data_IF_377974444951
#
_entry.id   IF_377974444951
#
_cell.length_a   1.000
_cell.length_b   1.000
_cell.length_c   1.000
_cell.angle_alpha   90.00
_cell.angle_beta   90.00
_cell.angle_gamma   90.00
#
_symmetry.space_group_name_H-M   'P 1'
#
loop_
_entity.id
_entity.type
_entity.pdbx_description
1 polymer ?
#
# COMPACT_ATOMS: atom_id res chain seq x y z
N UNK A 1 -0.72 -13.86 16.38
CA UNK A 1 -0.38 -13.90 14.82
C UNK A 1 -0.75 -12.86 14.94
N UNK A 2 0.08 -12.03 13.51
CA UNK A 2 -0.22 -10.88 13.45
C UNK A 2 -1.00 -11.16 12.27
N UNK A 3 -1.92 -10.14 11.76
CA UNK A 3 -2.73 -10.21 10.51
C UNK A 3 -2.37 -8.99 9.44
N UNK A 4 -1.70 -8.10 10.46
CA UNK A 4 -1.27 -6.65 10.35
C UNK A 4 0.18 -6.52 9.38
N UNK A 5 0.97 -6.61 8.02
CA UNK A 5 2.24 -6.37 8.08
C UNK A 5 2.37 -4.91 7.42
N UNK A 6 3.41 -4.64 7.65
CA UNK A 6 3.94 -3.01 7.61
C UNK A 6 4.74 -3.27 6.24
N UNK A 7 4.48 -2.41 4.79
CA UNK A 7 5.27 -2.62 3.67
C UNK A 7 5.80 -0.80 4.03
N UNK A 8 7.52 -1.04 3.58
CA UNK A 8 7.64 0.31 2.88
C UNK A 8 7.67 0.35 1.15
N UNK A 9 7.12 1.52 1.06
CA UNK A 9 7.23 1.83 -0.66
C UNK A 9 7.38 3.28 -0.61
N UNK A 10 7.73 3.37 -1.92
CA UNK A 10 8.19 4.73 -2.41
C UNK A 10 6.80 5.68 -2.86
N UNK A 11 6.54 6.90 -2.29
CA UNK A 11 5.81 7.76 -3.02
C UNK A 11 5.32 7.44 -3.94
N UNK A 12 4.39 8.02 -4.87
CA UNK A 12 4.37 7.81 -6.82
C UNK A 12 4.53 9.19 -7.23
N UNK A 13 4.85 10.39 -5.81
CA UNK A 13 4.49 11.59 -6.28
C UNK A 13 5.76 12.22 -5.82
N UNK A 14 6.60 12.17 -4.59
CA UNK A 14 8.00 12.66 -4.47
C UNK A 14 8.91 11.90 -4.23
N UNK A 15 8.47 10.65 -4.10
CA UNK A 15 9.69 9.74 -3.93
C UNK A 15 10.20 9.31 -2.81
N UNK A 16 9.53 9.58 -1.34
CA UNK A 16 10.05 9.31 -0.38
C UNK A 16 9.76 8.17 0.31
N UNK A 17 10.44 7.32 0.76
CA UNK A 17 10.17 6.36 1.35
C UNK A 17 8.66 6.18 2.72
N UNK A 18 7.44 5.88 2.21
CA UNK A 18 6.74 6.16 3.35
C UNK A 18 6.29 4.46 3.85
N UNK A 19 6.09 4.38 4.84
CA UNK A 19 5.27 2.69 5.60
C UNK A 19 3.79 2.65 5.19
N UNK A 20 3.55 1.11 4.95
CA UNK A 20 1.91 1.43 4.70
C UNK A 20 1.63 0.45 5.71
N UNK A 21 0.13 -0.01 6.35
CA UNK A 21 0.02 -0.54 7.20
C UNK A 21 -0.97 -1.98 6.28
N UNK A 22 -0.67 -3.37 6.38
CA UNK A 22 -1.10 -4.05 5.36
C UNK A 22 -2.25 -4.95 6.19
N UNK A 23 -3.51 -4.93 5.66
CA UNK A 23 -3.99 -6.31 6.56
C UNK A 23 -4.35 -7.43 5.83
N UNK A 24 -3.36 -8.32 6.46
CA UNK A 24 -3.09 -10.10 5.70
C UNK A 24 -4.20 -10.62 5.99
N UNK A 25 -5.53 -9.99 6.48
CA UNK A 25 -6.83 -11.01 6.94
C UNK A 25 -7.48 -10.72 5.38
N UNK A 26 -7.22 -9.80 4.73
CA UNK A 26 -8.27 -9.66 3.54
C UNK A 26 -7.05 -9.86 2.25
N UNK A 27 -7.74 -10.87 1.28
CA UNK A 27 -6.99 -11.28 0.40
C UNK A 27 -7.12 -9.91 -0.80
N UNK A 28 -7.21 -9.24 -0.89
CA UNK A 28 -7.21 -8.12 -1.99
C UNK A 28 -8.28 -6.77 -1.48
N UNK A 29 -7.45 -5.89 -1.59
CA UNK A 29 -7.51 -4.73 -0.83
C UNK A 29 -7.39 -3.49 -1.80
N UNK A 30 -8.19 -2.34 -1.65
CA UNK A 30 -7.78 -1.10 -2.82
C UNK A 30 -8.54 0.28 -1.70
N UNK A 31 -7.29 0.94 -1.83
CA UNK A 31 -8.00 2.07 -1.01
C UNK A 31 -6.87 3.13 -1.22
N UNK A 32 -6.86 4.54 -0.77
CA UNK A 32 -6.57 5.68 -0.89
C UNK A 32 -5.50 6.16 0.48
N UNK A 33 -4.11 6.27 0.26
CA UNK A 33 -3.32 6.65 1.53
C UNK A 33 -2.80 8.04 1.49
N UNK A 34 -2.84 8.52 2.25
CA UNK A 34 -2.01 10.22 1.90
C UNK A 34 -0.98 10.05 1.91
N UNK A 35 0.23 10.30 1.39
CA UNK A 35 1.95 10.71 1.60
C UNK A 35 1.94 11.40 2.47
N UNK A 36 3.05 11.36 3.93
CA UNK A 36 3.05 11.82 4.81
C UNK A 36 4.01 12.96 4.29
N UNK A 37 4.75 12.56 3.39
CA UNK A 37 5.57 14.31 3.10
C UNK A 37 5.11 15.23 2.33
N UNK A 38 4.72 14.29 1.07
CA UNK A 38 3.85 15.45 0.19
C UNK A 38 2.42 15.76 0.00
N UNK A 39 1.79 14.92 0.98
CA UNK A 39 0.24 14.96 1.48
C UNK A 39 -0.61 14.63 0.06
N UNK A 40 -0.19 14.03 -0.94
CA UNK A 40 -0.74 13.85 -1.70
C UNK A 40 -1.41 12.21 -1.75
N UNK A 41 -2.81 11.63 -2.22
CA UNK A 41 -3.74 10.52 -2.08
C UNK A 41 -2.90 9.80 -3.36
N UNK A 42 -2.16 8.82 -2.70
CA UNK A 42 -1.46 7.53 -2.99
C UNK A 42 -2.88 6.61 -3.59
N UNK A 43 -3.11 6.12 -4.46
CA UNK A 43 -3.76 4.95 -5.29
C UNK A 43 -3.13 3.31 -4.32
N UNK A 44 -3.65 2.98 -3.41
CA UNK A 44 -3.01 1.30 -2.70
C UNK A 44 -3.75 0.09 -3.53
N UNK A 45 -3.14 -0.73 -3.95
CA UNK A 45 -3.85 -2.18 -4.49
C UNK A 45 -3.11 -3.04 -3.89
N UNK A 46 -3.45 -4.04 -2.73
CA UNK A 46 -2.49 -4.69 -2.49
C UNK A 46 -3.56 -6.14 -2.65
N UNK A 47 -3.39 -7.53 -3.04
CA UNK A 47 -3.28 -8.89 -3.25
C UNK A 47 -2.62 -9.85 -2.70
N UNK A 48 -3.55 -10.66 -1.89
CA UNK A 48 -2.32 -11.91 -1.44
C UNK A 48 -2.72 -13.06 -2.45
N UNK A 49 -2.05 -13.54 -2.58
CA UNK A 49 -2.52 -14.73 -3.41
C UNK A 49 -2.57 -16.29 -2.42
N UNK A 50 -2.65 -17.31 -3.23
CA UNK A 50 -2.92 -18.26 -2.60
C UNK A 50 -1.95 -18.68 -1.61
N UNK A 51 -0.29 -18.52 -2.08
CA UNK A 51 0.43 -18.90 -1.07
C UNK A 51 1.08 -18.06 0.01
N UNK A 52 0.03 -16.82 0.06
CA UNK A 52 0.14 -16.11 1.32
C UNK A 52 1.38 -14.96 0.57
N UNK A 53 1.28 -15.05 -0.48
CA UNK A 53 2.32 -14.02 -0.67
C UNK A 53 1.04 -12.51 -1.28
N UNK A 54 1.98 -10.78 -0.35
CA UNK A 54 1.41 -10.19 -0.41
C UNK A 54 2.06 -9.08 -1.86
N UNK A 55 1.52 -9.20 -2.91
CA UNK A 55 1.55 -8.09 -3.80
C UNK A 55 1.14 -6.96 -3.49
N UNK A 56 1.87 -5.64 -3.59
CA UNK A 56 1.88 -4.35 -3.42
C UNK A 56 2.29 -3.43 -4.27
N UNK A 57 1.38 -2.66 -4.54
CA UNK A 57 1.15 -1.61 -5.98
C UNK A 57 0.78 -0.50 -5.71
N UNK A 58 1.17 1.07 -5.79
CA UNK A 58 1.09 2.29 -5.48
C UNK A 58 1.02 2.91 -7.14
N UNK A 59 0.15 3.67 -6.87
CA UNK A 59 0.01 4.79 -7.99
C UNK A 59 -0.37 6.04 -8.16
N UNK A 60 -0.64 6.87 -8.96
CA UNK A 60 -0.80 8.30 -8.53
C UNK A 60 -2.38 7.77 -8.66
N UNK A 61 -3.02 8.71 -7.78
CA UNK A 61 -4.64 8.52 -7.97
C UNK A 61 -5.68 8.70 -9.21
N UNK A 62 -5.17 9.95 -9.69
CA UNK A 62 -5.22 10.85 -11.12
C UNK A 62 -4.93 10.22 -12.62
N UNK A 63 -4.54 8.94 -12.47
CA UNK A 63 -3.82 8.54 -13.63
C UNK A 63 -5.05 7.71 -13.84
#
# INVERSE_FOLDING_TARGET
MNELDSQKVHCPYCGEIIELVIDCSVEQQNYIEDCEVCCCPIGVDVSIDYEGQVLLNVSHENE
#
